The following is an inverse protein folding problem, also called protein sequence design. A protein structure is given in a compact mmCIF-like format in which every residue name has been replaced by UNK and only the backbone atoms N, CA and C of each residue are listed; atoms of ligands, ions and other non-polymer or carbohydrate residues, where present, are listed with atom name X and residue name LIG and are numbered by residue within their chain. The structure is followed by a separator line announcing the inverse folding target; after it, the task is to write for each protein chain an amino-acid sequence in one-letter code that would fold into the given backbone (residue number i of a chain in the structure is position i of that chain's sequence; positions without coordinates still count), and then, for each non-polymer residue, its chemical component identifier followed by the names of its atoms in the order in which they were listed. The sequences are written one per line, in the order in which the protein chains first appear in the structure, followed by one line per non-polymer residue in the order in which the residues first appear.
data_IF_525834068954
#
_entry.id   IF_525834068954
#
_cell.length_a   1.000
_cell.length_b   1.000
_cell.length_c   1.000
_cell.angle_alpha   90.00
_cell.angle_beta   90.00
_cell.angle_gamma   90.00
#
_symmetry.space_group_name_H-M   'P 1'
#
loop_
_entity.id
_entity.type
_entity.pdbx_description
1 polymer ?
#
# COMPACT_ATOMS: atom_id res chain seq x y z
N UNK A 1 -26.35 3.27 29.14
CA UNK A 1 -26.29 4.33 28.06
C UNK A 1 -25.42 4.43 27.12
N UNK A 2 -25.99 3.65 25.84
CA UNK A 2 -25.33 3.00 24.63
C UNK A 2 -25.52 4.62 23.90
N UNK A 3 -24.38 4.96 23.04
CA UNK A 3 -24.91 6.15 21.97
C UNK A 3 -24.90 5.08 21.08
N UNK A 4 -26.00 4.76 20.97
CA UNK A 4 -26.73 4.21 19.73
C UNK A 4 -26.20 5.33 18.26
N UNK A 5 -25.04 5.34 17.44
CA UNK A 5 -24.71 5.70 16.69
C UNK A 5 -25.12 6.29 15.76
N UNK A 6 -25.94 7.42 15.06
CA UNK A 6 -26.68 7.43 14.04
C UNK A 6 -25.98 7.60 12.46
N UNK A 7 -25.35 6.33 12.09
CA UNK A 7 -24.92 6.00 10.65
C UNK A 7 -25.61 6.67 10.01
N UNK A 8 -26.88 5.95 9.52
CA UNK A 8 -27.09 6.14 8.57
C UNK A 8 -28.26 7.80 7.92
N UNK A 9 -28.20 8.50 9.46
CA UNK A 9 -28.51 9.43 9.23
C UNK A 9 -27.65 10.74 9.12
N UNK A 10 -26.11 10.40 9.32
CA UNK A 10 -25.38 11.37 9.19
C UNK A 10 -24.61 11.25 8.07
N UNK A 11 -24.99 10.19 7.46
CA UNK A 11 -24.49 9.45 5.35
C UNK A 11 -25.66 10.34 4.71
N UNK A 12 -27.05 10.38 5.46
CA UNK A 12 -27.98 11.35 5.20
C UNK A 12 -28.21 12.26 4.82
N UNK A 13 -27.54 13.07 5.75
CA UNK A 13 -27.53 14.42 5.95
C UNK A 13 -26.22 15.40 5.23
N UNK A 14 -25.19 14.74 5.36
CA UNK A 14 -24.17 14.58 4.71
C UNK A 14 -24.06 14.65 3.23
N UNK A 15 -25.07 13.67 2.56
CA UNK A 15 -25.23 13.31 1.12
C UNK A 15 -26.32 14.43 0.42
N UNK A 16 -27.56 15.07 1.60
CA UNK A 16 -28.05 15.72 1.17
C UNK A 16 -27.30 17.68 1.16
N UNK A 17 -26.84 17.49 2.15
CA UNK A 17 -25.85 18.64 1.54
C UNK A 17 -25.17 18.87 0.61
N UNK A 18 -24.19 18.29 -0.07
CA UNK A 18 -23.70 17.57 -0.94
C UNK A 18 -24.26 17.82 -1.84
N UNK A 19 -25.76 16.86 -2.62
CA UNK A 19 -26.57 17.13 -3.20
C UNK A 19 -27.17 18.45 -3.53
N UNK A 20 -27.50 19.13 -2.45
CA UNK A 20 -27.82 20.89 -3.02
C UNK A 20 -26.36 21.88 -3.64
N UNK A 21 -25.38 21.32 -3.15
CA UNK A 21 -24.07 21.88 -3.56
C UNK A 21 -23.65 21.22 -5.04
N UNK A 22 -24.61 20.21 -5.25
CA UNK A 22 -23.84 19.42 -6.13
C UNK A 22 -22.37 18.81 -6.53
N UNK A 23 -22.26 18.17 -5.19
CA UNK A 23 -20.44 17.69 -4.96
C UNK A 23 -20.29 16.28 -4.69
N UNK A 24 -21.44 15.57 -5.03
CA UNK A 24 -21.63 14.18 -5.18
C UNK A 24 -20.24 13.56 -5.55
N UNK A 25 -19.82 14.15 -6.64
CA UNK A 25 -18.03 13.50 -7.49
C UNK A 25 -17.05 13.66 -6.17
N UNK A 26 -16.84 15.06 -5.77
CA UNK A 26 -16.35 14.98 -4.99
C UNK A 26 -16.05 14.59 -3.39
N UNK A 27 -17.10 14.33 -3.02
CA UNK A 27 -17.50 12.96 -1.91
C UNK A 27 -16.98 11.71 -2.01
N UNK A 28 -17.23 10.93 -3.34
CA UNK A 28 -16.60 9.72 -3.95
C UNK A 28 -15.94 9.82 -3.71
N UNK A 29 -14.56 11.04 -4.55
CA UNK A 29 -13.54 11.18 -5.01
C UNK A 29 -12.63 11.20 -3.49
N UNK A 30 -13.02 11.56 -2.56
CA UNK A 30 -12.39 11.75 -1.37
C UNK A 30 -12.65 10.63 -0.31
N UNK A 31 -13.63 9.87 -0.94
CA UNK A 31 -13.20 8.60 -0.03
C UNK A 31 -12.65 7.29 -0.42
N UNK A 32 -13.23 6.89 -1.74
CA UNK A 32 -12.62 6.41 -2.66
C UNK A 32 -11.02 6.36 -3.50
N UNK A 33 -11.48 7.60 -3.87
CA UNK A 33 -9.59 8.05 -4.40
C UNK A 33 -9.77 8.27 -5.76
N UNK A 34 -10.29 6.96 -6.14
CA UNK A 34 -10.13 6.49 -8.02
C UNK A 34 -10.92 5.79 -8.44
N UNK A 35 -11.81 5.90 -9.18
CA UNK A 35 -12.67 4.29 -9.90
C UNK A 35 -12.73 4.93 -11.23
N UNK A 36 -12.37 4.23 -11.87
CA UNK A 36 -12.61 3.91 -13.62
C UNK A 36 -13.79 4.40 -14.33
N UNK A 37 -15.10 4.47 -13.39
CA UNK A 37 -16.26 5.04 -13.91
C UNK A 37 -16.08 7.02 -13.94
N UNK A 38 -15.13 7.49 -12.93
CA UNK A 38 -15.36 8.91 -12.68
C UNK A 38 -14.29 9.61 -14.29
N UNK A 39 -13.82 9.15 -14.91
CA UNK A 39 -13.23 9.81 -15.90
C UNK A 39 -13.98 9.31 -17.25
N UNK A 40 -15.01 8.06 -17.58
CA UNK A 40 -15.78 8.40 -18.40
C UNK A 40 -17.22 9.14 -18.66
N UNK A 41 -17.36 8.78 -19.92
CA UNK A 41 -18.53 9.39 -20.27
C UNK A 41 -19.89 8.48 -19.45
N UNK A 42 -21.13 9.28 -18.39
CA UNK A 42 -21.41 8.65 -17.83
C UNK A 42 -22.75 8.17 -18.53
N UNK A 43 -23.84 6.99 -17.88
CA UNK A 43 -24.53 6.70 -18.37
C UNK A 43 -25.71 7.28 -17.97
N UNK A 44 -26.72 6.79 -18.90
CA UNK A 44 -27.73 7.86 -18.52
C UNK A 44 -28.49 7.23 -17.25
N UNK A 45 -28.75 8.37 -16.85
CA UNK A 45 -29.62 8.68 -15.39
C UNK A 45 -28.63 7.55 -14.06
N UNK A 46 -27.22 7.98 -14.66
CA UNK A 46 -26.09 7.80 -13.48
C UNK A 46 -26.47 8.71 -12.23
N UNK A 47 -26.39 8.46 -10.95
CA UNK A 47 -26.57 9.42 -9.87
C UNK A 47 -25.01 9.05 -9.10
N UNK A 48 -24.42 9.69 -8.79
CA UNK A 48 -23.49 9.97 -8.00
C UNK A 48 -23.76 9.08 -6.71
N UNK A 49 -24.77 9.81 -6.16
CA UNK A 49 -25.77 8.74 -5.18
C UNK A 49 -25.47 7.65 -4.96
N UNK A 50 -25.77 6.64 -6.10
CA UNK A 50 -26.37 5.45 -6.55
C UNK A 50 -24.97 4.66 -6.31
N UNK A 51 -24.12 5.57 -7.22
CA UNK A 51 -22.84 4.97 -7.15
C UNK A 51 -21.57 5.01 -5.66
N UNK A 52 -21.95 5.85 -4.88
CA UNK A 52 -21.60 5.90 -3.40
C UNK A 52 -22.05 4.67 -2.77
N UNK A 53 -23.59 4.86 -2.82
CA UNK A 53 -24.09 3.34 -1.98
C UNK A 53 -23.43 2.21 -2.67
N UNK A 54 -23.42 1.84 -3.77
CA UNK A 54 -23.07 0.83 -4.47
C UNK A 54 -21.75 0.59 -4.07
N UNK A 55 -20.94 1.23 -3.75
CA UNK A 55 -19.77 1.21 -2.80
C UNK A 55 -19.47 1.01 -1.33
N UNK A 56 -20.67 1.77 -0.89
CA UNK A 56 -20.72 1.35 0.41
C UNK A 56 -21.41 0.23 0.92
N UNK A 57 -22.32 -0.37 -0.41
CA UNK A 57 -23.06 -1.86 -0.02
C UNK A 57 -22.51 -2.91 0.40
N UNK A 58 -22.56 -3.20 1.47
CA UNK A 58 -22.36 -4.59 2.44
C UNK A 58 -22.81 -5.49 1.54
N UNK A 59 -22.23 -6.32 0.80
CA UNK A 59 -22.81 -7.29 0.38
C UNK A 59 -22.90 -8.63 1.59
N UNK A 60 -23.74 -8.84 2.73
CA UNK A 60 -24.14 -9.58 3.28
C UNK A 60 -25.12 -9.79 3.77
N UNK A 61 -26.25 -10.48 3.48
CA UNK A 61 -27.19 -10.78 3.89
C UNK A 61 -27.35 -11.52 5.15
N UNK A 62 -26.58 -11.49 6.04
CA UNK A 62 -26.10 -12.60 6.77
C UNK A 62 -26.24 -11.84 8.54
N UNK A 63 -27.04 -11.52 8.91
CA UNK A 63 -27.20 -11.58 10.73
C UNK A 63 -25.87 -10.46 11.57
N UNK A 64 -27.03 -9.41 11.54
CA UNK A 64 -27.55 -8.41 12.86
C UNK A 64 -26.42 -8.92 13.85
N UNK A 65 -25.16 -8.94 13.94
CA UNK A 65 -24.27 -8.54 14.80
C UNK A 65 -22.54 -7.98 14.06
N UNK A 66 -22.64 -7.28 13.52
CA UNK A 66 -21.28 -6.20 13.74
C UNK A 66 -21.48 -4.72 13.32
N UNK A 67 -22.68 -3.90 13.65
CA UNK A 67 -22.58 -2.48 13.49
C UNK A 67 -20.93 -1.83 14.17
N UNK A 68 -20.05 -1.81 13.22
CA UNK A 68 -19.04 -1.03 13.29
C UNK A 68 -17.52 -1.56 12.28
N UNK A 69 -17.57 -1.87 11.86
CA UNK A 69 -16.14 -2.85 11.45
C UNK A 69 -15.98 -3.24 9.82
N UNK A 70 -17.00 -3.33 9.10
CA UNK A 70 -16.89 -3.79 7.75
C UNK A 70 -17.21 -3.39 5.82
N UNK A 71 -17.51 -2.42 6.09
CA UNK A 71 -17.48 -1.42 5.25
C UNK A 71 -15.92 -1.02 4.24
N UNK A 72 -15.38 -2.22 4.16
CA UNK A 72 -13.90 -2.46 4.07
C UNK A 72 -13.24 -3.06 3.38
N UNK A 73 -13.90 -4.57 3.81
CA UNK A 73 -13.60 -5.58 3.72
C UNK A 73 -14.20 -6.45 2.07
N UNK A 74 -14.84 -5.93 1.88
CA UNK A 74 -16.00 -6.75 0.79
C UNK A 74 -15.18 -6.13 -0.63
N UNK A 75 -14.66 -5.03 -0.65
CA UNK A 75 -14.08 -4.44 -1.65
C UNK A 75 -12.60 -5.25 -2.72
N UNK A 76 -12.04 -5.72 -1.99
CA UNK A 76 -10.94 -6.59 -2.43
C UNK A 76 -10.73 -7.96 -2.02
N UNK A 77 -12.05 -9.02 -2.16
CA UNK A 77 -11.95 -10.32 -2.24
C UNK A 77 -12.20 -10.21 -3.48
N UNK A 78 -11.73 -11.11 -4.06
CA UNK A 78 -11.61 -11.78 -5.60
C UNK A 78 -13.51 -11.39 -6.33
N UNK A 79 -14.34 -11.64 -5.73
CA UNK A 79 -15.76 -11.74 -5.50
C UNK A 79 -16.25 -9.88 -5.59
N UNK A 80 -15.30 -9.07 -4.98
CA UNK A 80 -15.48 -7.54 -4.63
C UNK A 80 -14.87 -7.07 -5.72
N UNK A 81 -14.11 -7.08 -6.37
CA UNK A 81 -13.46 -6.44 -7.59
C UNK A 81 -14.37 -6.86 -8.94
N UNK A 82 -14.18 -8.71 -8.94
CA UNK A 82 -15.88 -9.01 -9.75
C UNK A 82 -17.07 -8.05 -9.98
N UNK A 83 -17.46 -7.76 -8.63
CA UNK A 83 -18.66 -7.25 -8.69
C UNK A 83 -18.80 -5.65 -9.18
N UNK A 84 -17.66 -5.24 -8.99
CA UNK A 84 -17.41 -3.69 -9.22
C UNK A 84 -17.07 -3.52 -10.66
N UNK A 85 -16.49 -4.74 -11.40
CA UNK A 85 -16.59 -4.93 -12.76
C UNK A 85 -17.38 -4.78 -14.13
N UNK A 86 -18.75 -6.12 -12.69
CA UNK A 86 -20.03 -6.42 -13.06
C UNK A 86 -20.82 -5.05 -13.78
N UNK A 87 -20.49 -4.21 -12.70
CA UNK A 87 -21.59 -3.14 -12.29
C UNK A 87 -21.08 -1.81 -13.09
N UNK A 88 -19.60 -1.92 -14.25
CA UNK A 88 -18.80 -1.21 -14.45
C UNK A 88 -18.23 0.12 -14.12
N UNK A 89 -18.25 -0.09 -12.73
CA UNK A 89 -17.44 0.99 -11.69
C UNK A 89 -16.24 0.97 -11.95
N UNK A 90 -15.34 -0.41 -12.24
CA UNK A 90 -13.98 -0.62 -12.35
C UNK A 90 -14.00 -1.16 -13.79
N UNK A 91 -12.65 -0.61 -14.30
CA UNK A 91 -12.18 -1.81 -15.60
C UNK A 91 -11.58 -2.79 -15.42
N UNK A 92 -11.43 -4.13 -15.69
CA UNK A 92 -10.41 -5.03 -15.37
C UNK A 92 -9.27 -4.39 -16.58
N UNK A 93 -8.31 -3.34 -16.40
CA UNK A 93 -7.09 -3.06 -16.48
C UNK A 93 -6.05 -3.15 -15.51
N UNK A 94 -5.06 -3.48 -15.60
CA UNK A 94 -4.53 -3.36 -14.32
C UNK A 94 -3.98 -1.60 -14.17
N UNK A 95 -3.43 -0.75 -15.24
CA UNK A 95 -3.20 0.27 -14.61
C UNK A 95 -4.59 0.95 -13.47
N UNK A 96 -6.11 0.40 -13.96
CA UNK A 96 -7.05 0.99 -13.37
C UNK A 96 -7.23 0.63 -12.19
N UNK A 97 -6.61 -0.87 -11.88
CA UNK A 97 -7.38 -1.24 -10.59
C UNK A 97 -6.15 -1.27 -9.84
N UNK A 98 -4.86 -0.80 -10.47
CA UNK A 98 -3.80 0.03 -8.97
C UNK A 98 -3.93 1.24 -8.59
N UNK A 99 -4.30 1.87 -9.57
CA UNK A 99 -4.81 3.47 -9.35
C UNK A 99 -5.68 3.61 -8.26
N UNK A 100 -7.02 2.15 -8.29
CA UNK A 100 -7.59 2.29 -7.30
C UNK A 100 -7.56 1.52 -6.05
N UNK A 101 -6.43 0.72 -6.10
CA UNK A 101 -5.92 0.51 -4.89
C UNK A 101 -4.87 1.29 -4.34
N UNK A 102 -4.56 2.00 -4.73
CA UNK A 102 -3.44 2.96 -4.44
C UNK A 102 -4.31 4.18 -4.02
N UNK A 103 -5.28 4.37 -4.32
CA UNK A 103 -5.73 6.07 -3.71
C UNK A 103 -6.99 5.28 -2.92
N UNK A 104 -6.98 4.19 -2.72
CA UNK A 104 -8.20 3.89 -1.54
C UNK A 104 -7.56 3.55 -0.41
N UNK A 105 -7.83 4.49 0.99
CA UNK A 105 -6.89 4.70 2.12
C UNK A 105 -7.56 3.51 2.84
N UNK A 106 -8.56 2.87 2.72
CA UNK A 106 -9.47 1.97 3.83
C UNK A 106 -9.44 0.51 3.09
N UNK A 107 -8.02 -0.56 2.74
CA UNK A 107 -8.39 -1.36 2.30
C UNK A 107 -7.81 -2.13 3.21
N UNK A 108 -8.56 -3.70 3.33
CA UNK A 108 -8.42 -4.53 3.91
C UNK A 108 -6.73 -5.42 3.38
N UNK A 109 -5.57 -5.33 3.64
CA UNK A 109 -4.53 -6.07 3.35
C UNK A 109 -4.19 -6.94 2.92
N UNK A 110 -4.71 -8.11 3.88
CA UNK A 110 -4.76 -9.55 3.78
C UNK A 110 -5.37 -10.29 2.70
N UNK A 111 -6.45 -9.65 2.57
CA UNK A 111 -7.54 -10.03 0.82
C UNK A 111 -6.53 -9.41 0.08
N UNK A 112 -6.00 -7.95 -0.05
CA UNK A 112 -5.28 -7.20 -1.01
C UNK A 112 -3.84 -8.18 -1.49
N UNK A 113 -3.32 -8.84 -0.40
CA UNK A 113 -1.99 -9.75 -0.72
C UNK A 113 -2.61 -10.95 -1.31
N UNK A 114 -3.56 -11.56 -0.94
CA UNK A 114 -4.04 -12.61 -2.20
C UNK A 114 -4.63 -12.24 -3.40
N UNK A 115 -5.10 -10.98 -3.80
CA UNK A 115 -5.14 -10.62 -4.98
C UNK A 115 -4.00 -10.39 -5.55
N UNK A 116 -3.16 -9.34 -5.16
CA UNK A 116 -2.24 -8.97 -5.63
C UNK A 116 -0.86 -10.48 -6.23
N UNK A 117 -1.14 -11.41 -5.15
CA UNK A 117 -0.32 -12.35 -5.78
C UNK A 117 -1.04 -13.49 -7.04
N UNK A 118 -2.21 -13.14 -6.92
CA UNK A 118 -3.18 -13.67 -8.47
C UNK A 118 -3.30 -13.16 -9.55
N UNK A 119 -2.67 -11.68 -9.26
CA UNK A 119 -2.65 -10.60 -10.30
C UNK A 119 -1.35 -9.79 -10.10
N UNK A 120 -0.48 -10.39 -10.70
CA UNK A 120 1.06 -9.82 -10.13
C UNK A 120 0.97 -8.77 -11.66
N UNK A 121 0.36 -8.85 -12.83
CA UNK A 121 -0.03 -7.72 -13.44
C UNK A 121 -0.07 -6.27 -13.13
N UNK A 122 -1.24 -6.45 -11.96
CA UNK A 122 -1.69 -5.30 -10.96
C UNK A 122 -0.44 -4.80 -10.06
N UNK A 123 0.07 -6.19 -9.35
CA UNK A 123 0.94 -5.70 -9.02
C UNK A 123 2.43 -4.61 -8.95
N UNK A 124 2.68 -5.33 -10.91
CA UNK A 124 3.52 -4.70 -11.17
C UNK A 124 3.17 -2.81 -11.45
N UNK A 125 1.99 -2.77 -11.83
CA UNK A 125 1.59 -1.29 -12.10
C UNK A 125 1.85 -0.66 -10.67
N UNK A 126 0.71 -1.13 -9.77
CA UNK A 126 1.15 -0.55 -8.30
C UNK A 126 2.11 -0.27 -8.25
N UNK A 127 3.06 -0.96 -8.05
CA UNK A 127 4.75 -0.51 -8.00
C UNK A 127 5.28 0.66 -8.58
N UNK A 128 5.15 1.11 -10.01
CA UNK A 128 5.07 2.00 -10.77
C UNK A 128 4.57 3.42 -10.43
N UNK A 129 3.31 3.18 -9.44
CA UNK A 129 2.68 4.48 -8.62
C UNK A 129 3.61 5.26 -7.84
N UNK A 130 4.01 4.40 -6.75
CA UNK A 130 5.19 4.67 -6.09
C UNK A 130 5.82 5.45 -6.47
N UNK A 131 6.68 6.80 -6.16
CA UNK A 131 7.71 7.69 -6.46
C UNK A 131 8.82 7.96 -5.59
N UNK A 132 10.14 7.34 -5.72
CA UNK A 132 10.93 7.09 -4.77
C UNK A 132 12.19 8.14 -5.09
N UNK A 133 11.55 9.02 -5.98
CA UNK A 133 12.63 9.85 -6.61
C UNK A 133 13.42 11.11 -5.25
N UNK A 134 14.74 11.04 -5.06
CA UNK A 134 15.35 12.16 -3.93
C UNK A 134 14.87 11.24 -2.48
N UNK A 135 14.06 10.34 -2.13
CA UNK A 135 14.19 9.50 -0.96
C UNK A 135 15.56 8.73 -0.60
N UNK A 136 16.01 9.07 0.40
CA UNK A 136 16.76 7.93 1.33
C UNK A 136 16.14 6.73 1.40
N UNK A 137 17.18 5.44 0.79
CA UNK A 137 16.38 3.99 0.95
C UNK A 137 15.44 3.57 1.93
N UNK A 138 16.28 3.27 3.35
CA UNK A 138 15.08 3.02 4.29
C UNK A 138 13.83 4.21 4.74
N UNK A 139 13.56 5.11 4.31
CA UNK A 139 12.60 6.03 3.92
C UNK A 139 11.91 5.69 3.12
N UNK A 140 12.32 5.26 1.90
CA UNK A 140 10.82 4.77 0.63
C UNK A 140 10.54 3.33 1.05
N UNK A 141 11.60 2.64 1.79
CA UNK A 141 11.14 1.40 2.37
C UNK A 141 10.55 1.03 3.05
N UNK A 142 10.40 2.18 3.80
CA UNK A 142 9.13 2.53 5.12
C UNK A 142 8.10 2.74 4.59
N UNK A 143 7.94 3.60 3.42
CA UNK A 143 7.04 4.34 2.49
C UNK A 143 6.08 3.33 2.31
N UNK A 144 6.94 2.23 1.41
CA UNK A 144 6.74 1.23 0.76
C UNK A 144 5.52 0.63 1.19
N UNK A 145 6.11 -0.15 2.33
CA UNK A 145 5.80 -1.40 3.38
C UNK A 145 4.31 -0.42 4.47
N UNK A 146 4.20 1.08 3.88
CA UNK A 146 3.13 1.86 4.87
C UNK A 146 2.05 1.31 3.94
N UNK A 147 2.27 1.34 2.63
CA UNK A 147 0.86 1.40 1.91
C UNK A 147 0.97 -0.23 1.25
N UNK A 148 1.82 -0.99 1.34
CA UNK A 148 1.69 -2.38 0.95
C UNK A 148 1.53 -3.03 2.09
N UNK A 149 1.64 -2.94 3.56
CA UNK A 149 1.64 -3.72 4.25
C UNK A 149 2.64 -5.04 4.01
N UNK A 150 3.91 -5.50 5.11
CA UNK A 150 4.67 -5.60 5.10
C UNK A 150 4.24 -7.51 5.50
N UNK A 151 4.46 -8.26 5.08
CA UNK A 151 3.92 -9.74 5.36
C UNK A 151 4.45 -9.86 6.74
N UNK A 152 4.03 -10.76 7.23
CA UNK A 152 3.75 -11.19 9.21
C UNK A 152 5.33 -12.21 9.00
N UNK A 153 4.90 -12.88 8.07
CA UNK A 153 6.25 -14.05 7.33
C UNK A 153 6.59 -14.17 6.87
N UNK A 154 8.39 -14.11 6.73
CA UNK A 154 8.91 -14.28 5.62
C UNK A 154 9.02 -15.12 4.99
N UNK A 155 8.52 -14.96 3.37
CA UNK A 155 8.33 -15.74 2.20
C UNK A 155 8.43 -15.04 0.71
N UNK A 156 8.01 -15.84 -0.01
CA UNK A 156 8.35 -15.48 -1.63
C UNK A 156 7.59 -14.49 -1.53
N UNK A 157 6.65 -13.95 -1.19
CA UNK A 157 5.44 -12.53 -1.15
C UNK A 157 6.71 -11.63 -0.74
N UNK A 158 6.99 -11.58 0.17
CA UNK A 158 8.25 -10.40 0.52
C UNK A 158 9.52 -10.23 -0.57
N UNK A 159 9.80 -11.44 -0.84
CA UNK A 159 11.19 -11.70 -2.04
C UNK A 159 10.85 -10.93 -2.90
N UNK A 160 9.13 -11.29 -3.57
CA UNK A 160 8.59 -10.39 -4.77
C UNK A 160 8.56 -9.07 -4.37
N UNK A 161 8.11 -9.13 -3.62
CA UNK A 161 7.77 -7.48 -3.14
C UNK A 161 9.04 -6.34 -2.80
N UNK A 162 10.38 -6.86 -2.74
CA UNK A 162 11.35 -6.26 -2.43
C UNK A 162 12.22 -6.38 -3.39
N UNK A 163 11.91 -7.79 -4.63
CA UNK A 163 12.82 -7.36 -5.97
C UNK A 163 11.52 -6.29 -6.85
N UNK A 164 11.02 -6.12 -6.84
CA UNK A 164 10.09 -4.95 -7.64
C UNK A 164 10.33 -3.63 -7.24
N UNK A 165 10.69 -3.40 -5.71
CA UNK A 165 10.73 -2.23 -5.06
C UNK A 165 12.40 -1.82 -5.61
N UNK A 166 13.21 -2.28 -5.47
CA UNK A 166 14.40 -2.32 -5.95
C UNK A 166 14.91 -1.51 -7.41
N UNK A 167 13.73 -2.46 -7.91
CA UNK A 167 14.25 -2.15 -9.68
C UNK A 167 13.33 -1.07 -9.59
N UNK A 168 12.19 -0.29 -9.11
CA UNK A 168 11.54 0.93 -8.88
C UNK A 168 12.11 1.84 -8.26
N UNK A 169 13.01 1.83 -7.26
CA UNK A 169 14.01 2.65 -6.47
C UNK A 169 15.32 2.64 -7.32
N UNK A 170 15.82 2.02 -8.46
CA UNK A 170 16.90 2.25 -9.24
C UNK A 170 16.49 2.90 -10.12
N UNK A 171 14.73 2.72 -10.79
CA UNK A 171 14.59 3.75 -12.20
C UNK A 171 13.76 5.17 -11.44
N UNK A 172 13.80 5.29 -10.28
CA UNK A 172 13.25 6.50 -9.59
C UNK A 172 14.52 7.65 -9.26
N UNK A 173 15.50 6.92 -8.68
CA UNK A 173 17.26 7.25 -8.63
C UNK A 173 18.28 7.06 -9.10
N UNK A 174 18.25 7.20 -10.80
CA UNK A 174 19.05 6.75 -11.49
C UNK A 174 20.70 7.51 -11.73
N UNK A 175 20.36 8.37 -10.98
CA UNK A 175 21.67 9.32 -10.33
C UNK A 175 22.54 8.92 -9.27
N UNK A 176 21.68 8.92 -8.18
CA UNK A 176 22.27 7.39 -7.12
C UNK A 176 22.18 6.61 -7.26
N UNK A 177 22.34 5.90 -8.19
CA UNK A 177 22.54 4.49 -8.85
C UNK A 177 24.22 4.59 -9.37
N UNK A 178 24.14 5.43 -10.30
CA UNK A 178 25.43 5.89 -10.83
C UNK A 178 26.83 6.20 -9.99
N UNK A 179 26.27 6.85 -9.22
CA UNK A 179 27.36 7.51 -8.50
C UNK A 179 27.53 6.58 -7.50
N UNK A 180 26.52 5.72 -6.79
CA UNK A 180 27.36 4.76 -5.68
C UNK A 180 27.22 3.37 -5.70
N UNK A 181 27.06 3.33 -7.65
CA UNK A 181 27.26 1.84 -8.42
C UNK A 181 26.34 0.57 -7.72
N UNK A 182 25.22 1.41 -7.05
CA UNK A 182 24.11 0.40 -6.96
C UNK A 182 22.89 -0.46 -8.01
N UNK A 183 23.41 -1.45 -8.00
CA UNK A 183 22.69 -2.27 -8.63
C UNK A 183 21.09 -2.64 -8.40
N UNK A 184 20.09 -3.10 -9.06
CA UNK A 184 18.72 -3.35 -8.10
C UNK A 184 18.94 -4.83 -7.28
N UNK A 185 20.29 -5.53 -7.32
CA UNK A 185 20.33 -6.57 -7.14
C UNK A 185 21.41 -6.32 -5.90
N UNK A 186 21.91 -5.35 -6.02
CA UNK A 186 22.62 -5.13 -4.81
C UNK A 186 21.06 -3.50 -3.48
N UNK A 187 20.76 -3.46 -4.21
CA UNK A 187 19.69 -2.45 -3.28
C UNK A 187 18.75 -3.41 -2.72
N UNK A 188 18.57 -4.98 -3.34
CA UNK A 188 17.41 -6.11 -2.60
C UNK A 188 18.52 -6.35 -1.69
N UNK A 189 19.39 -6.92 -1.96
CA UNK A 189 20.41 -7.52 -0.74
C UNK A 189 20.30 -6.28 0.62
N UNK A 190 20.35 -4.77 0.04
CA UNK A 190 20.31 -3.66 1.24
C UNK A 190 19.07 -3.65 1.65
N UNK A 191 17.87 -4.04 1.06
CA UNK A 191 16.47 -4.26 1.52
C UNK A 191 16.21 -5.21 3.03
N UNK A 192 17.14 -6.17 2.39
CA UNK A 192 17.07 -7.64 3.51
C UNK A 192 17.65 -7.65 4.18
N UNK A 193 18.90 -6.32 4.39
CA UNK A 193 19.67 -6.33 5.69
C UNK A 193 19.06 -5.02 6.53
N UNK A 194 17.97 -4.17 5.84
CA UNK A 194 17.35 -2.87 6.52
C UNK A 194 16.27 -4.27 7.26
N UNK A 195 15.90 -5.11 6.72
CA UNK A 195 14.47 -5.97 7.35
C UNK A 195 15.10 -6.15 8.60
N UNK A 196 16.25 -7.20 8.41
CA UNK A 196 16.63 -8.10 9.28
C UNK A 196 17.62 -6.84 10.59
N UNK A 197 17.98 -5.95 10.05
CA UNK A 197 18.12 -4.77 11.21
C UNK A 197 17.46 -4.37 12.00
N UNK A 198 15.93 -4.52 11.42
CA UNK A 198 15.03 -3.41 11.93
C UNK A 198 14.62 -4.09 13.32
N UNK A 199 13.77 -5.61 12.44
CA UNK A 199 13.46 -6.72 13.36
C UNK A 199 14.92 -7.34 14.28
N UNK A 200 16.21 -7.46 14.46
CA UNK A 200 16.76 -7.36 15.49
C UNK A 200 16.43 -6.08 16.45
N UNK A 201 16.91 -5.15 16.21
CA UNK A 201 17.23 -3.38 17.02
C UNK A 201 15.67 -3.77 17.83
N UNK A 202 14.50 -3.85 17.12
CA UNK A 202 12.94 -3.65 18.38
C UNK A 202 12.74 -5.42 18.89
N UNK A 203 13.32 -6.23 18.44
CA UNK A 203 12.40 -7.98 19.06
C UNK A 203 13.12 -8.13 20.54
N UNK A 204 12.13 -8.26 21.21
CA UNK A 204 12.74 -8.04 22.91
C UNK A 204 13.23 -8.93 23.21
N UNK A 205 13.41 -10.44 22.56
CA UNK A 205 14.48 -11.33 22.76
C UNK A 205 16.23 -11.14 22.58
N UNK A 206 16.21 -10.04 21.80
CA UNK A 206 17.56 -10.03 21.77
C UNK A 206 18.05 -9.17 22.43
N UNK A 207 19.14 -9.68 23.01
CA UNK A 207 19.74 -9.07 24.25
C UNK A 207 21.21 -8.10 23.85
N UNK A 208 21.80 -9.15 23.10
CA UNK A 208 22.82 -8.42 22.07
C UNK A 208 22.42 -7.81 20.78
N UNK A 209 22.34 -6.19 20.60
CA UNK A 209 21.78 -5.68 19.64
C UNK A 209 22.82 -5.59 18.51
N UNK A 210 22.61 -6.04 17.18
CA UNK A 210 23.58 -5.41 15.96
C UNK A 210 24.34 -4.45 16.25
N UNK A 211 25.47 -4.19 16.91
CA UNK A 211 26.33 -2.38 16.68
C UNK A 211 26.29 -2.21 14.80
N UNK A 212 26.74 -0.86 14.75
CA UNK A 212 26.94 -0.94 13.51
C UNK A 212 27.67 -1.16 12.86
N UNK A 213 28.96 -1.61 13.59
CA UNK A 213 30.15 -2.21 13.16
C UNK A 213 30.26 -3.99 12.46
N UNK A 214 29.12 -4.03 13.43
CA UNK A 214 28.80 -5.41 12.64
C UNK A 214 27.81 -5.44 11.67
N UNK A 215 27.06 -4.40 11.34
CA UNK A 215 26.29 -4.37 10.49
C UNK A 215 27.12 -3.85 8.88
N UNK A 216 27.90 -2.74 9.13
CA UNK A 216 28.75 -2.73 8.08
C UNK A 216 29.58 -4.15 7.61
N UNK A 217 29.89 -4.68 8.13
CA UNK A 217 30.96 -5.74 7.93
C UNK A 217 30.06 -6.77 7.21
N UNK A 218 29.04 -7.16 7.91
CA UNK A 218 28.12 -7.78 7.15
C UNK A 218 27.23 -7.55 6.13
N UNK A 219 26.81 -6.71 5.66
CA UNK A 219 26.48 -5.72 4.92
C UNK A 219 27.46 -5.89 3.68
N UNK A 220 28.68 -5.36 3.41
CA UNK A 220 29.79 -5.46 2.64
C UNK A 220 29.81 -6.81 1.96
N UNK A 221 29.55 -7.88 2.64
CA UNK A 221 29.59 -9.69 2.62
C UNK A 221 29.06 -9.69 1.38
N UNK A 222 27.74 -9.22 1.68
CA UNK A 222 26.35 -9.42 0.87
C UNK A 222 25.81 -8.78 -0.35
N UNK A 223 26.89 -7.44 -0.06
CA UNK A 223 26.24 -6.35 -1.12
C UNK A 223 28.03 -5.74 -1.53
N UNK A 224 28.65 -6.39 -2.93
CA UNK A 224 29.85 -5.61 -3.17
C UNK A 224 30.10 -4.28 -3.42
N UNK A 225 30.53 -3.30 -3.73
CA UNK A 225 30.88 -2.27 -4.35
C UNK A 225 29.96 -1.24 -3.95
N UNK A 226 29.12 -1.23 -2.31
CA UNK A 226 28.78 -0.39 -1.97
C UNK A 226 29.96 0.09 -0.49
N UNK A 227 29.71 1.34 -0.45
CA UNK A 227 30.92 2.49 0.93
C UNK A 227 30.36 2.23 2.14
N UNK A 228 31.24 1.53 2.92
CA UNK A 228 31.00 1.62 4.17
C UNK A 228 30.31 2.62 5.28
N UNK A 229 30.38 3.68 4.53
CA UNK A 229 29.85 5.39 5.26
C UNK A 229 28.29 5.18 4.84
N UNK A 230 28.36 4.81 3.70
CA UNK A 230 26.77 4.80 3.02
C UNK A 230 26.26 3.81 4.09
N UNK A 231 26.25 2.47 4.36
CA UNK A 231 25.78 1.98 5.01
C UNK A 231 25.76 1.90 6.45
N UNK A 232 26.76 3.28 6.99
CA UNK A 232 26.53 3.43 8.27
C UNK A 232 25.19 4.38 8.00
N UNK A 233 25.23 5.36 7.60
CA UNK A 233 24.05 5.90 7.33
C UNK A 233 22.89 4.88 7.13
N UNK A 234 22.61 3.96 6.31
CA UNK A 234 21.57 3.23 6.69
C UNK A 234 21.16 2.38 7.90
N UNK A 235 22.52 2.54 8.66
CA UNK A 235 22.34 2.01 9.68
C UNK A 235 21.78 2.87 11.16
N UNK A 236 22.12 3.94 11.17
CA UNK A 236 22.11 5.30 11.55
C UNK A 236 20.71 5.91 11.61
N UNK A 237 19.93 5.57 10.18
CA UNK A 237 18.53 5.63 9.97
C UNK A 237 17.35 4.70 10.76
N UNK A 238 17.86 3.62 10.56
CA UNK A 238 17.09 2.65 11.10
C UNK A 238 17.20 2.91 12.56
N UNK A 239 17.90 3.02 13.37
CA UNK A 239 18.37 3.23 14.79
C UNK A 239 17.58 4.29 15.50
N UNK A 240 17.44 5.65 14.54
CA UNK A 240 16.69 6.73 14.95
C UNK A 240 15.93 7.06 14.78
N UNK A 241 15.08 6.28 13.29
CA UNK A 241 13.73 6.38 12.78
C UNK A 241 12.90 5.39 12.78
N UNK A 242 13.69 4.20 13.95
CA UNK A 242 12.63 3.10 14.32
C UNK A 242 12.43 2.03 12.87
N UNK A 243 11.45 0.91 13.02
CA UNK A 243 10.91 0.14 12.24
C UNK A 243 10.82 0.10 10.83
N UNK A 244 11.20 -0.78 9.83
CA UNK A 244 11.25 -0.43 8.26
C UNK A 244 9.83 -1.13 8.06
N UNK A 245 9.27 -2.13 8.95
CA UNK A 245 8.67 -3.29 8.37
C UNK A 245 7.89 -3.50 9.83
N UNK A 246 6.75 -2.98 10.02
CA UNK A 246 6.26 -3.16 11.08
C UNK A 246 4.77 -4.71 11.28
#
# INVERSE_FOLDING_TARGET
MLLICAWPAVCGRTWEMTNIYGKGKELCKSTWGHCSIYNRRLPAGFSYRRLYLQLDEDDTGASINMILFFCVCVCLSVKGISYFMSKGILLDHPTELAKFIFYTRRLNWKMLRIYLDERRDVLDELVTLHNFSNQFLPNALRDFFRHIHAPEERGEYLETLITKFSHRFCTCNPGLVRELGLSPDAVYVLCYSLILLSIDLTSPHVKNKMSKREFIRNTRRAAHNVSDDFVGHLYDNIYLIGHVAA
#
